data_IF_545315387594
#
_entry.id   IF_545315387594
#
_cell.length_a   1.000
_cell.length_b   1.000
_cell.length_c   1.000
_cell.angle_alpha   90.00
_cell.angle_beta   90.00
_cell.angle_gamma   90.00
#
_symmetry.space_group_name_H-M   'P 1'
#
loop_
_entity.id
_entity.type
_entity.pdbx_description
1 polymer ?
#
# COMPACT_ATOMS: atom_id res chain seq x y z
N UNK A 1 -7.25 -8.14 -18.19
CA UNK A 1 -7.40 -8.89 -16.99
C UNK A 1 -7.82 -7.86 -15.69
N UNK A 2 -8.84 -8.18 -15.27
CA UNK A 2 -9.57 -7.31 -14.27
C UNK A 2 -8.60 -7.52 -13.22
N UNK A 3 -8.01 -6.45 -12.21
CA UNK A 3 -7.51 -7.13 -11.21
C UNK A 3 -8.05 -7.46 -10.02
N UNK A 4 -7.68 -8.23 -8.98
CA UNK A 4 -8.34 -8.46 -7.90
C UNK A 4 -8.41 -7.71 -6.66
N UNK A 5 -9.39 -7.27 -6.23
CA UNK A 5 -9.47 -5.85 -5.82
C UNK A 5 -9.79 -6.18 -4.17
N UNK A 6 -8.85 -5.69 -2.97
CA UNK A 6 -9.80 -5.75 -1.86
C UNK A 6 -10.58 -5.16 -1.31
N UNK A 7 -12.02 -5.32 -0.58
CA UNK A 7 -13.51 -4.67 -0.41
C UNK A 7 -13.37 -4.67 1.18
N UNK A 8 -13.60 -4.09 1.73
CA UNK A 8 -14.53 -3.59 2.85
C UNK A 8 -15.47 -4.48 3.28
N UNK A 9 -15.99 -4.76 4.39
CA UNK A 9 -17.15 -5.25 4.49
C UNK A 9 -18.80 -4.79 3.67
N UNK A 10 -18.62 -3.45 3.59
CA UNK A 10 -19.33 -2.63 2.95
C UNK A 10 -19.43 -2.53 1.31
N UNK A 11 -18.70 -3.53 0.91
CA UNK A 11 -17.72 -3.42 -0.63
C UNK A 11 -17.46 -2.59 -1.18
N UNK A 12 -16.85 -1.56 -0.19
CA UNK A 12 -16.23 -0.65 -1.00
C UNK A 12 -14.58 -1.09 -1.39
N UNK A 13 -14.22 -0.25 -2.49
CA UNK A 13 -12.81 -1.19 -2.93
C UNK A 13 -12.01 -0.21 -2.27
N UNK A 14 -11.27 -1.53 -1.72
CA UNK A 14 -10.13 -0.77 -0.57
C UNK A 14 -8.54 -0.65 -1.50
N UNK A 15 -8.46 -1.69 -2.76
CA UNK A 15 -7.31 -1.64 -3.17
C UNK A 15 -7.26 -2.78 -4.20
N UNK A 16 -5.74 -2.94 -4.58
CA UNK A 16 -5.56 -4.71 -5.47
C UNK A 16 -5.48 -5.42 -4.60
N UNK A 17 -5.60 -7.10 -4.77
CA UNK A 17 -5.21 -8.21 -3.49
C UNK A 17 -4.42 -8.51 -4.14
N UNK A 18 -3.02 -8.00 -3.60
CA UNK A 18 -2.22 -8.61 -4.65
C UNK A 18 -1.80 -10.42 -4.05
N UNK A 19 -2.46 -11.01 -3.46
CA UNK A 19 -2.18 -12.27 -2.99
C UNK A 19 -3.29 -13.05 -3.76
N UNK A 20 -4.60 -12.62 -4.41
CA UNK A 20 -5.19 -13.17 -5.85
C UNK A 20 -4.26 -13.08 -7.15
N UNK A 21 -3.22 -12.27 -7.45
CA UNK A 21 -2.62 -12.24 -8.70
C UNK A 21 -1.91 -13.43 -9.08
N UNK A 22 -2.01 -14.19 -10.08
CA UNK A 22 -1.93 -15.50 -10.45
C UNK A 22 0.09 -15.09 -10.47
N UNK A 23 0.68 -16.23 -9.77
CA UNK A 23 2.21 -16.02 -9.34
C UNK A 23 2.56 -14.85 -8.46
N UNK A 24 1.68 -14.53 -7.65
CA UNK A 24 1.90 -13.67 -6.57
C UNK A 24 1.02 -14.60 -5.11
N UNK A 25 2.04 -15.39 -4.58
CA UNK A 25 1.71 -15.98 -3.26
C UNK A 25 1.62 -15.25 -2.28
N UNK A 26 1.36 -14.75 -0.90
CA UNK A 26 1.82 -14.54 -0.04
C UNK A 26 3.18 -13.68 0.31
N UNK A 27 4.49 -14.60 0.05
CA UNK A 27 5.56 -14.52 -0.11
C UNK A 27 5.86 -13.42 -1.56
N UNK A 28 5.27 -13.17 -2.24
CA UNK A 28 5.88 -12.60 -3.47
C UNK A 28 4.51 -11.21 -2.91
N UNK A 29 6.33 -10.56 -3.03
CA UNK A 29 6.13 -8.52 -2.98
C UNK A 29 5.78 -7.90 -4.45
N UNK A 30 5.22 -7.21 -4.73
CA UNK A 30 5.00 -6.56 -5.76
C UNK A 30 6.30 -5.72 -6.62
N UNK A 31 7.35 -5.07 -5.65
CA UNK A 31 8.21 -4.95 -5.89
C UNK A 31 8.19 -3.32 -6.22
N UNK A 32 8.84 -3.01 -7.54
CA UNK A 32 8.28 -1.34 -7.59
C UNK A 32 7.00 -0.94 -8.16
N UNK A 33 6.12 -0.63 -7.78
CA UNK A 33 5.16 -0.36 -8.27
C UNK A 33 3.92 1.18 -8.48
N UNK A 34 3.83 1.76 -9.11
CA UNK A 34 2.80 3.03 -9.02
C UNK A 34 2.70 3.51 -7.64
N UNK A 35 2.81 4.52 -7.21
CA UNK A 35 2.44 5.01 -6.47
C UNK A 35 0.72 5.02 -5.90
N UNK A 36 -0.05 5.19 -7.13
CA UNK A 36 -1.42 5.26 -7.22
C UNK A 36 -2.19 3.73 -6.94
N UNK A 37 -0.96 2.75 -6.94
CA UNK A 37 -1.20 1.14 -6.60
C UNK A 37 -1.10 0.46 -5.28
N UNK A 38 -0.15 1.74 -4.48
CA UNK A 38 -0.08 1.46 -3.32
C UNK A 38 -1.13 1.53 -1.80
N UNK A 39 -1.47 1.00 -1.16
CA UNK A 39 -2.26 0.59 -0.30
C UNK A 39 -1.97 0.99 1.09
N UNK A 40 -3.21 1.12 2.36
CA UNK A 40 -2.69 1.46 3.52
C UNK A 40 -2.87 -0.24 3.98
N UNK A 41 -1.83 -0.71 5.28
CA UNK A 41 -0.97 -2.32 4.88
C UNK A 41 0.23 -3.07 3.84
N UNK A 42 0.52 -1.90 3.32
CA UNK A 42 1.90 -2.00 2.26
C UNK A 42 2.77 -1.62 3.28
N UNK A 43 4.01 -2.53 2.99
CA UNK A 43 5.23 -1.54 3.68
C UNK A 43 5.87 -1.39 2.43
N UNK A 44 6.85 -0.13 2.81
CA UNK A 44 7.11 0.66 1.27
C UNK A 44 8.97 0.70 1.81
N UNK A 45 9.80 0.97 1.12
CA UNK A 45 10.80 1.44 1.05
C UNK A 45 11.12 2.70 0.72
N UNK A 46 10.98 3.87 1.83
CA UNK A 46 11.23 4.88 1.49
C UNK A 46 12.52 6.15 2.41
N UNK A 47 13.73 7.10 1.16
CA UNK A 47 14.66 6.98 2.01
C UNK A 47 15.75 5.79 2.92
N UNK A 48 15.44 4.71 2.23
CA UNK A 48 16.42 3.42 2.81
C UNK A 48 15.56 2.66 3.99
N UNK A 49 15.11 3.43 4.35
CA UNK A 49 13.81 2.58 5.53
C UNK A 49 12.45 2.15 5.23
N UNK A 50 12.13 0.85 5.65
CA UNK A 50 10.66 -0.27 5.56
C UNK A 50 10.27 0.58 6.32
N UNK A 51 9.12 0.78 6.05
CA UNK A 51 7.84 1.67 6.23
C UNK A 51 6.06 1.22 6.21
N UNK A 52 5.32 1.02 6.88
CA UNK A 52 4.17 0.78 6.79
C UNK A 52 2.88 1.83 5.98
N UNK A 53 2.03 1.95 5.26
CA UNK A 53 1.41 2.70 4.82
C UNK A 53 0.24 2.61 5.64
N UNK A 54 0.04 3.57 6.43
CA UNK A 54 -1.33 3.59 7.42
C UNK A 54 -2.35 3.75 6.48
N UNK A 55 -2.35 4.88 6.08
CA UNK A 55 -3.19 5.83 5.12
C UNK A 55 -2.91 6.43 3.87
N UNK A 56 -3.49 6.52 2.56
CA UNK A 56 -3.59 7.11 1.51
C UNK A 56 -4.46 8.14 1.54
N UNK A 57 -3.85 9.72 1.25
CA UNK A 57 -4.43 10.85 1.21
C UNK A 57 -4.47 11.57 -0.49
N UNK A 58 -5.47 11.66 -0.80
CA UNK A 58 -5.71 12.35 -2.10
C UNK A 58 -6.44 11.30 -3.03
N UNK A 59 -6.77 11.98 -3.94
CA UNK A 59 -7.70 11.00 -5.05
C UNK A 59 -6.56 10.52 -5.81
N UNK A 60 -6.67 9.42 -6.26
CA UNK A 60 -5.70 8.65 -7.26
C UNK A 60 -5.88 9.95 -8.45
N UNK A 61 -6.71 10.42 -9.00
CA UNK A 61 -6.80 11.59 -10.02
C UNK A 61 -5.87 12.48 -9.59
N UNK A 62 -5.51 13.13 -8.53
CA UNK A 62 -4.69 14.18 -8.40
C UNK A 62 -3.05 14.01 -8.78
N UNK A 63 -2.80 15.45 -9.01
CA UNK A 63 -1.15 15.43 -9.31
C UNK A 63 -0.73 14.85 -8.13
N UNK A 64 -0.86 14.70 -6.75
CA UNK A 64 0.26 14.23 -5.53
C UNK A 64 -1.30 13.35 -4.85
N UNK A 65 -0.32 12.43 -4.29
CA UNK A 65 -0.61 11.63 -3.29
C UNK A 65 0.25 11.70 -1.73
N UNK A 66 -1.03 11.85 -1.07
CA UNK A 66 0.43 11.69 0.18
C UNK A 66 0.17 10.32 0.64
N UNK A 67 0.79 9.50 0.85
CA UNK A 67 1.42 8.56 1.86
C UNK A 67 1.85 8.56 3.16
N UNK A 68 1.04 7.99 3.86
CA UNK A 68 1.04 8.40 5.85
C UNK A 68 1.39 7.19 6.49
N UNK A 69 2.49 7.27 6.43
CA UNK A 69 3.58 5.87 6.85
C UNK A 69 3.69 5.81 8.48
N UNK A 70 4.24 4.54 8.74
CA UNK A 70 4.64 4.29 9.85
C UNK A 70 5.77 3.89 10.32
N UNK A 71 7.12 3.71 11.08
CA UNK A 71 8.06 3.36 10.99
C UNK A 71 7.90 2.37 12.30
N UNK A 72 8.58 1.08 12.44
CA UNK A 72 8.73 0.14 13.55
C UNK A 72 8.48 0.96 14.59
N UNK A 73 9.51 1.90 15.11
CA UNK A 73 9.32 2.70 16.25
C UNK A 73 8.07 3.41 16.42
N UNK A 74 7.24 3.61 15.60
CA UNK A 74 6.01 4.70 15.67
C UNK A 74 6.20 5.60 15.30
N UNK A 75 7.06 6.31 15.04
CA UNK A 75 7.24 7.59 13.90
C UNK A 75 6.28 7.53 12.93
N UNK A 76 5.49 8.23 12.38
CA UNK A 76 4.89 9.10 11.50
C UNK A 76 5.71 9.80 10.56
N UNK A 77 5.69 8.97 9.66
CA UNK A 77 6.14 9.79 7.69
C UNK A 77 4.87 10.67 6.86
N UNK A 78 5.26 11.64 6.37
CA UNK A 78 4.16 11.77 5.38
C UNK A 78 4.94 11.74 4.09
N UNK A 79 5.00 11.20 3.21
CA UNK A 79 5.54 11.18 1.84
C UNK A 79 4.67 11.49 1.02
N UNK A 80 5.17 12.86 -0.01
CA UNK A 80 4.78 13.11 -1.01
C UNK A 80 5.15 12.34 -2.14
N UNK A 81 3.94 11.52 -2.71
CA UNK A 81 4.00 11.13 -3.91
C UNK A 81 3.52 11.58 -5.07
N UNK A 82 4.36 12.17 -6.38
CA UNK A 82 3.90 12.57 -7.68
C UNK A 82 3.19 11.41 -7.97
N UNK A 83 2.09 11.93 -8.86
CA UNK A 83 1.46 11.03 -10.19
C UNK A 83 2.46 10.55 -11.13
N UNK A 84 2.82 9.22 -11.21
CA UNK A 84 3.91 8.65 -12.27
C UNK A 84 4.56 8.15 -11.53
N UNK A 85 5.58 8.54 -9.98
CA UNK A 85 6.04 8.15 -9.35
C UNK A 85 5.81 7.00 -8.90
N UNK A 86 7.25 5.66 -8.76
CA UNK A 86 6.81 4.20 -8.87
C UNK A 86 7.69 3.74 -7.15
N UNK A 87 6.82 3.54 -6.31
CA UNK A 87 7.42 3.08 -5.07
C UNK A 87 7.79 1.76 -4.90
N UNK A 88 8.91 1.03 -4.46
CA UNK A 88 9.19 0.02 -3.66
C UNK A 88 8.34 -0.36 -2.59
N UNK A 89 7.49 -1.61 -2.68
CA UNK A 89 6.22 -2.36 -1.98
C UNK A 89 7.62 -3.45 -1.67
N UNK A 90 7.54 -3.85 -0.34
CA UNK A 90 8.66 -4.82 0.18
C UNK A 90 7.78 -6.12 0.74
N UNK A 91 6.90 -4.97 1.31
CA UNK A 91 5.71 -6.62 1.66
C UNK A 91 3.55 -6.22 1.88
N UNK A 92 2.99 -7.07 1.79
CA UNK A 92 1.72 -6.78 1.85
C UNK A 92 0.76 -6.97 2.62
N UNK A 93 0.29 -6.66 2.88
CA UNK A 93 -1.13 -6.80 3.84
C UNK A 93 -0.54 -7.14 5.66
N UNK A 94 0.52 -6.12 5.97
CA UNK A 94 0.63 -5.24 7.20
C UNK A 94 -0.15 -5.53 8.24
N UNK A 95 -1.13 -4.96 7.70
CA UNK A 95 -2.56 -4.74 8.15
C UNK A 95 -3.85 -5.65 8.08
N UNK A 96 -4.14 -6.73 8.60
CA UNK A 96 -5.11 -7.32 8.45
C UNK A 96 -5.85 -6.39 9.40
N UNK A 97 -7.28 -6.00 9.35
CA UNK A 97 -8.37 -5.44 10.04
C UNK A 97 -8.90 -6.55 10.86
N UNK A 98 -8.44 -6.95 11.91
CA UNK A 98 -8.82 -8.02 12.59
C UNK A 98 -7.86 -8.77 13.59
N UNK A 99 -6.42 -8.34 12.96
CA UNK A 99 -5.38 -8.64 14.46
C UNK A 99 -4.87 -8.27 15.28
N UNK A 100 -5.79 -7.48 15.91
CA UNK A 100 -6.05 -6.77 17.16
C UNK A 100 -6.89 -7.51 17.83
N UNK A 101 -6.76 -7.77 19.18
CA UNK A 101 -7.52 -8.99 19.87
C UNK A 101 -8.89 -8.14 20.29
#
# INVERSE_FOLDING_TARGET
>A
MTRPMVRNPQGAVLGIDWRQVPGMGLASVPGRIPAVDVFPGDTVRLGGQDVVVHKVVGSRSAAVLHLVTRTVGGCEIVHEAVVGERIDVVAVGAFEPGAAS
#
